data_IF_853329622742
#
_entry.id   IF_853329622742
#
_cell.length_a   1.000
_cell.length_b   1.000
_cell.length_c   1.000
_cell.angle_alpha   90.00
_cell.angle_beta   90.00
_cell.angle_gamma   90.00
#
_symmetry.space_group_name_H-M   'P 1'
#
loop_
_entity.id
_entity.type
_entity.pdbx_description
1 polymer ?
#
# COMPACT_ATOMS: atom_id res chain seq x y z
N UNK A 1 -14.66 -35.23 26.03
CA UNK A 1 -13.50 -35.56 25.02
C UNK A 1 -14.34 -34.94 23.92
N UNK A 2 -15.24 -35.56 23.12
CA UNK A 2 -16.47 -35.25 22.14
C UNK A 2 -16.83 -33.50 22.07
N UNK A 3 -16.33 -32.83 23.01
CA UNK A 3 -16.91 -31.54 22.99
C UNK A 3 -15.86 -30.76 22.93
N UNK A 4 -14.43 -31.08 23.11
CA UNK A 4 -13.12 -30.70 22.93
C UNK A 4 -12.74 -30.47 21.97
N UNK A 5 -12.99 -31.97 21.14
CA UNK A 5 -12.43 -32.01 20.03
C UNK A 5 -13.35 -31.22 18.61
N UNK A 6 -14.43 -31.07 18.86
CA UNK A 6 -14.79 -29.89 17.99
C UNK A 6 -14.68 -28.49 18.21
N UNK A 7 -14.92 -28.00 19.48
CA UNK A 7 -14.02 -27.13 19.66
C UNK A 7 -12.53 -26.87 19.03
N UNK A 8 -11.55 -27.62 19.48
CA UNK A 8 -10.37 -27.37 18.67
C UNK A 8 -10.49 -27.87 17.29
N UNK A 9 -11.50 -28.39 16.49
CA UNK A 9 -11.67 -28.40 14.97
C UNK A 9 -12.48 -27.07 14.46
N UNK A 10 -12.89 -26.42 15.05
CA UNK A 10 -13.25 -25.26 14.80
C UNK A 10 -12.05 -24.10 15.17
N UNK A 11 -11.67 -24.05 16.01
CA UNK A 11 -10.78 -23.19 16.53
C UNK A 11 -9.43 -23.28 14.56
N UNK A 12 -9.20 -24.69 14.52
CA UNK A 12 -8.11 -25.17 13.36
C UNK A 12 -9.34 -24.42 12.09
N UNK A 13 -10.32 -24.82 12.22
CA UNK A 13 -10.99 -23.86 10.67
C UNK A 13 -10.71 -22.67 10.70
N UNK A 14 -10.92 -21.80 11.47
CA UNK A 14 -11.07 -20.28 11.90
C UNK A 14 -9.74 -19.50 11.17
N UNK A 15 -8.23 -20.41 11.77
CA UNK A 15 -7.01 -19.99 12.15
C UNK A 15 -6.78 -20.38 10.31
N UNK A 16 -7.22 -21.65 9.71
CA UNK A 16 -7.09 -21.82 7.94
C UNK A 16 -8.04 -20.54 7.31
N UNK A 17 -9.14 -20.43 7.94
CA UNK A 17 -9.36 -19.39 6.93
C UNK A 17 -9.23 -18.08 7.01
N UNK A 18 -8.68 -17.61 8.32
CA UNK A 18 -7.86 -16.32 8.40
C UNK A 18 -6.99 -16.01 7.60
N UNK A 19 -5.92 -17.55 7.77
CA UNK A 19 -4.57 -17.65 7.07
C UNK A 19 -4.63 -17.83 5.63
N UNK A 20 -6.06 -18.29 4.61
CA UNK A 20 -6.23 -18.08 3.24
C UNK A 20 -7.03 -16.66 3.11
N UNK A 21 -7.71 -15.83 3.55
CA UNK A 21 -8.04 -14.86 3.63
C UNK A 21 -6.93 -13.98 3.60
N UNK A 22 -5.89 -13.64 4.43
CA UNK A 22 -4.67 -12.87 4.62
C UNK A 22 -3.99 -13.34 3.53
N UNK A 23 -3.75 -13.99 2.82
CA UNK A 23 -2.75 -14.69 1.52
C UNK A 23 -3.76 -14.13 0.42
N UNK A 24 -5.12 -14.32 0.14
CA UNK A 24 -5.64 -13.69 -0.90
C UNK A 24 -5.70 -12.41 -0.94
N UNK A 25 -5.95 -11.79 0.57
CA UNK A 25 -5.79 -10.31 0.03
C UNK A 25 -4.38 -9.98 -0.08
N UNK A 26 -3.25 -10.42 0.13
CA UNK A 26 -1.90 -9.83 -0.22
C UNK A 26 -1.43 -10.35 -1.72
N UNK A 27 -1.90 -11.40 -2.12
CA UNK A 27 -2.13 -11.02 -3.48
C UNK A 27 -2.85 -11.00 -4.55
N UNK A 28 -4.26 -10.42 -3.94
CA UNK A 28 -4.93 -9.34 -4.76
C UNK A 28 -4.41 -8.19 -4.76
N UNK A 29 -3.63 -7.58 -3.69
CA UNK A 29 -2.99 -6.00 -3.28
C UNK A 29 -1.58 -6.34 -4.51
N UNK A 30 -0.55 -7.77 -4.61
CA UNK A 30 0.06 -7.09 -5.27
C UNK A 30 -0.06 -7.12 -6.18
N UNK A 31 -1.24 -8.33 -7.39
CA UNK A 31 -1.48 -7.99 -8.68
C UNK A 31 -1.85 -6.78 -9.04
N UNK A 32 -3.19 -5.69 -8.60
CA UNK A 32 -3.14 -5.06 -8.48
C UNK A 32 -2.78 -3.49 -8.11
N UNK A 33 -2.19 -3.35 -7.42
CA UNK A 33 -1.18 -2.56 -6.65
C UNK A 33 -1.31 -1.56 -7.73
N UNK A 34 -0.80 -0.11 -7.57
CA UNK A 34 -1.02 0.87 -8.72
C UNK A 34 0.47 1.13 -9.90
N UNK A 35 1.43 0.71 -9.15
CA UNK A 35 1.93 0.39 -10.29
C UNK A 35 2.03 -1.21 -11.25
N UNK A 36 1.18 -1.85 -10.80
CA UNK A 36 0.33 -2.36 -12.38
C UNK A 36 -0.87 -2.06 -13.27
N UNK A 37 -1.02 -0.54 -12.90
CA UNK A 37 -2.43 -0.23 -13.72
C UNK A 37 -1.52 1.29 -14.54
N UNK A 38 -1.15 1.02 -15.86
CA UNK A 38 -0.70 1.92 -16.72
C UNK A 38 -1.43 3.04 -16.68
N UNK A 39 -1.17 4.10 -16.84
CA UNK A 39 -2.03 5.61 -17.26
C UNK A 39 -3.09 5.93 -15.72
N UNK A 40 -2.86 5.15 -14.76
CA UNK A 40 -3.41 5.74 -13.84
C UNK A 40 -3.44 6.89 -12.89
N UNK A 41 -4.20 7.34 -12.27
CA UNK A 41 -3.82 8.67 -11.47
C UNK A 41 -4.13 8.02 -9.52
N UNK A 42 -3.85 8.27 -8.53
CA UNK A 42 -4.09 8.18 -7.34
C UNK A 42 -4.36 9.21 -6.39
N UNK A 43 -5.15 9.50 -5.43
CA UNK A 43 -4.94 10.43 -4.69
C UNK A 43 -6.05 10.27 -3.35
N UNK A 44 -5.86 10.52 -2.00
CA UNK A 44 -6.36 10.83 -1.34
C UNK A 44 -8.01 11.59 -1.34
N UNK A 45 -8.34 11.92 -0.44
CA UNK A 45 -9.28 12.95 -0.25
C UNK A 45 -8.73 14.75 -0.15
N UNK A 46 -7.97 14.57 0.73
CA UNK A 46 -7.00 15.74 0.71
C UNK A 46 -5.63 16.16 0.02
N UNK A 47 -5.59 15.41 -0.85
CA UNK A 47 -4.23 15.27 -1.78
C UNK A 47 -3.31 15.62 -1.42
N UNK A 48 -3.03 14.76 -0.15
CA UNK A 48 -1.77 14.63 0.74
C UNK A 48 -0.66 13.34 -0.01
N UNK A 49 -1.56 12.27 -0.75
CA UNK A 49 -0.06 11.24 -1.13
C UNK A 49 -1.23 11.23 -2.98
N UNK A 50 -0.42 11.58 -4.02
CA UNK A 50 -0.81 11.49 -4.80
C UNK A 50 0.05 10.39 -5.84
N UNK A 51 -0.65 9.36 -6.69
CA UNK A 51 0.51 8.30 -7.74
C UNK A 51 -0.04 8.78 -8.71
N UNK A 52 1.06 8.99 -9.89
CA UNK A 52 1.05 9.28 -11.37
C UNK A 52 1.67 7.61 -11.70
N UNK A 53 0.70 6.86 -12.71
CA UNK A 53 1.46 5.79 -12.84
C UNK A 53 1.44 5.79 -14.88
N UNK A 54 3.01 5.92 -15.34
CA UNK A 54 3.43 5.92 -16.50
C UNK A 54 2.53 4.62 -17.30
N UNK A 55 2.44 5.11 -18.96
CA UNK A 55 2.29 4.12 -19.60
C UNK A 55 3.36 3.16 -19.69
N UNK A 56 5.01 3.42 -20.16
CA UNK A 56 5.89 2.82 -20.47
C UNK A 56 6.16 2.06 -18.80
N UNK A 57 6.23 0.77 -19.18
CA UNK A 57 6.76 -0.43 -18.14
C UNK A 57 7.95 -0.04 -18.44
N UNK A 58 8.38 -0.53 -16.77
CA UNK A 58 10.01 -0.40 -16.48
C UNK A 58 10.69 -1.52 -16.49
N UNK A 59 9.76 -2.65 -16.50
CA UNK A 59 10.39 -4.24 -16.49
C UNK A 59 9.64 -4.77 -17.73
N UNK A 60 10.62 -5.54 -18.64
CA UNK A 60 10.15 -6.83 -19.53
C UNK A 60 10.41 -7.76 -19.02
N UNK A 61 9.41 -9.04 -18.80
CA UNK A 61 10.09 -10.01 -18.93
C UNK A 61 9.41 -10.62 -17.59
N UNK A 62 8.64 -9.99 -16.95
CA UNK A 62 7.86 -10.83 -15.76
C UNK A 62 6.78 -11.23 -15.82
N UNK A 63 5.76 -12.03 -15.63
CA UNK A 63 4.32 -12.32 -15.93
C UNK A 63 3.55 -11.42 -15.54
N UNK A 64 3.90 -10.31 -14.38
CA UNK A 64 2.80 -8.99 -14.14
C UNK A 64 3.57 -7.38 -14.98
N UNK A 65 3.66 -6.98 -15.48
CA UNK A 65 4.20 -5.89 -15.81
C UNK A 65 3.97 -5.01 -15.12
N UNK A 66 5.10 -4.12 -14.71
CA UNK A 66 5.34 -2.58 -13.73
C UNK A 66 5.70 -1.59 -14.38
N UNK A 67 4.91 -0.68 -13.97
CA UNK A 67 4.94 1.12 -14.86
C UNK A 67 5.68 2.01 -13.10
N UNK A 68 6.39 2.81 -14.24
CA UNK A 68 7.17 3.27 -13.30
C UNK A 68 5.80 4.62 -12.49
N UNK A 69 5.90 4.73 -11.06
CA UNK A 69 4.85 6.10 -10.18
C UNK A 69 6.00 7.07 -9.98
N UNK A 70 5.52 8.59 -10.43
CA UNK A 70 5.16 9.33 -9.76
C UNK A 70 5.08 9.53 -8.61
N UNK A 71 5.26 9.95 -7.24
CA UNK A 71 4.63 9.34 -5.82
C UNK A 71 5.21 11.11 -5.46
N UNK A 72 4.26 11.74 -5.16
CA UNK A 72 4.14 13.13 -4.08
C UNK A 72 3.47 13.21 -3.26
N UNK A 73 4.09 13.49 -2.13
CA UNK A 73 3.79 13.98 -0.53
C UNK A 73 3.72 15.23 -0.14
N UNK A 74 2.21 15.82 0.46
CA UNK A 74 2.43 16.73 0.99
C UNK A 74 2.44 17.10 2.84
N UNK A 75 3.86 17.31 3.33
CA UNK A 75 4.22 16.81 5.01
C UNK A 75 4.36 18.20 4.97
N UNK A 76 4.02 18.67 6.25
CA UNK A 76 4.36 19.79 7.17
C UNK A 76 4.03 21.29 5.81
N UNK A 77 2.95 20.97 5.17
CA UNK A 77 2.75 21.71 4.18
C UNK A 77 3.65 22.43 2.91
N UNK A 78 5.00 21.33 2.93
CA UNK A 78 5.59 21.11 1.63
C UNK A 78 5.47 19.81 0.92
N UNK A 79 5.33 19.66 -0.50
CA UNK A 79 5.25 18.71 -1.01
C UNK A 79 6.64 18.37 -1.67
N UNK A 80 6.75 16.79 -1.27
CA UNK A 80 8.27 16.26 -1.79
C UNK A 80 7.77 15.28 -2.95
N UNK A 81 8.66 15.07 -3.84
CA UNK A 81 9.16 13.94 -4.65
C UNK A 81 8.97 12.83 -3.41
N UNK A 82 8.74 11.20 -3.76
CA UNK A 82 8.70 10.23 -3.22
C UNK A 82 9.22 8.88 -4.16
N UNK A 83 9.29 7.82 -3.30
CA UNK A 83 9.53 6.77 -3.88
C UNK A 83 8.71 5.87 -3.23
N UNK A 84 7.51 4.42 -3.69
CA UNK A 84 7.78 3.35 -3.05
C UNK A 84 8.54 2.28 -2.95
N UNK A 85 8.82 1.17 -1.67
CA UNK A 85 9.79 0.31 -1.78
C UNK A 85 9.21 -0.56 -2.31
N UNK A 86 10.60 -1.40 -3.22
CA UNK A 86 10.01 -2.01 -4.20
C UNK A 86 9.13 -3.55 -3.55
N UNK A 87 9.15 -3.92 -2.64
CA UNK A 87 8.01 -4.45 -1.92
C UNK A 87 6.65 -4.72 -1.85
N UNK A 88 6.12 -4.44 -2.68
CA UNK A 88 3.97 -4.29 -2.28
C UNK A 88 3.61 -4.97 -1.01
N UNK A 89 4.42 -6.28 -0.56
CA UNK A 89 3.98 -7.33 0.48
C UNK A 89 4.46 -6.73 1.70
N UNK A 90 4.16 -5.62 2.78
CA UNK A 90 4.26 -5.08 3.82
C UNK A 90 5.56 -5.19 4.73
N UNK A 91 5.95 -4.60 5.11
CA UNK A 91 5.36 -2.96 5.29
C UNK A 91 5.64 -2.23 3.69
N UNK A 92 5.38 -1.43 3.66
CA UNK A 92 5.42 -0.93 2.38
C UNK A 92 5.78 1.09 2.84
N UNK A 93 7.36 0.71 2.34
CA UNK A 93 8.03 2.05 2.79
C UNK A 93 7.51 2.85 1.45
N UNK A 94 7.74 4.12 2.27
CA UNK A 94 7.08 5.37 1.40
C UNK A 94 8.45 6.62 1.78
N UNK A 95 9.25 6.41 0.83
CA UNK A 95 10.94 7.69 1.11
C UNK A 95 10.26 9.19 0.86
N UNK A 96 10.39 9.73 1.24
CA UNK A 96 10.25 11.09 0.88
C UNK A 96 11.66 11.69 0.76
N UNK A 97 11.75 12.52 -0.82
CA UNK A 97 13.19 12.72 -1.31
C UNK A 97 13.15 14.45 -1.03
N UNK A 98 14.42 15.15 -1.08
CA UNK A 98 14.45 16.22 -1.47
C UNK A 98 14.51 16.56 -3.04
N UNK A 99 14.54 17.71 -3.26
CA UNK A 99 14.85 17.88 -5.11
C UNK A 99 16.52 17.75 -5.63
N UNK A 100 17.03 17.20 -4.73
CA UNK A 100 18.63 16.66 -5.01
C UNK A 100 18.25 15.08 -4.74
N UNK A 101 16.75 14.53 -4.97
CA UNK A 101 16.94 13.08 -4.55
C UNK A 101 17.80 12.44 -3.43
N UNK A 102 17.67 13.13 -1.83
CA UNK A 102 18.45 12.84 -0.96
C UNK A 102 17.07 12.60 0.03
N UNK A 103 17.10 11.14 0.73
CA UNK A 103 15.97 10.40 1.36
C UNK A 103 15.89 12.01 2.74
N UNK A 104 14.43 12.18 2.98
CA UNK A 104 14.37 13.23 3.95
C UNK A 104 14.05 12.40 4.95
N UNK A 105 12.65 11.57 4.58
CA UNK A 105 12.35 10.76 5.98
C UNK A 105 11.26 9.74 5.05
N UNK A 106 11.28 8.69 6.27
CA UNK A 106 10.68 7.05 6.02
C UNK A 106 9.17 7.00 6.61
N UNK A 107 8.33 6.25 5.47
CA UNK A 107 7.59 6.52 6.61
C UNK A 107 6.32 4.85 5.96
N UNK A 108 6.31 3.62 6.56
CA UNK A 108 5.54 2.05 7.17
C UNK A 108 4.51 2.14 7.01
N UNK A 109 3.77 1.60 5.90
CA UNK A 109 2.67 1.17 6.11
C UNK A 109 2.40 -0.51 5.72
N UNK A 110 1.14 -0.54 6.21
CA UNK A 110 0.43 -2.23 5.69
C UNK A 110 -0.54 -1.25 4.70
N UNK A 111 -0.43 -1.83 2.96
CA UNK A 111 -0.63 -1.82 2.00
C UNK A 111 -2.00 -2.84 1.51
N UNK A 112 -3.01 -2.71 1.62
CA UNK A 112 -4.22 -3.42 0.49
C UNK A 112 -5.15 -2.37 0.20
N UNK A 113 -5.75 -3.52 -0.65
CA UNK A 113 -6.08 -3.31 -1.90
C UNK A 113 -7.61 -3.96 -1.88
N UNK A 114 -8.77 -3.41 -0.93
CA UNK A 114 -9.92 -4.09 -1.02
C UNK A 114 -10.62 -4.17 -2.39
N UNK A 115 -10.55 -3.38 -3.75
CA UNK A 115 -10.70 -3.43 -4.89
C UNK A 115 -10.02 -2.71 -5.64
N UNK A 116 -9.51 -3.19 -7.37
CA UNK A 116 -8.97 -2.29 -8.14
C UNK A 116 -8.56 -0.62 -8.08
N UNK A 117 -9.82 0.11 -7.28
CA UNK A 117 -9.95 1.23 -7.60
C UNK A 117 -9.59 2.19 -6.26
N UNK A 118 -9.13 0.99 -5.09
CA UNK A 118 -8.90 1.64 -3.74
C UNK A 118 -7.69 1.14 -3.30
N UNK A 119 -7.08 2.06 -2.36
CA UNK A 119 -5.51 1.47 -2.18
C UNK A 119 -5.73 1.88 -1.02
N UNK A 120 -5.56 1.37 0.61
CA UNK A 120 -5.70 1.66 1.63
C UNK A 120 -4.11 1.69 2.22
N UNK A 121 -3.80 2.39 2.96
CA UNK A 121 -2.48 2.67 3.69
C UNK A 121 -2.91 2.85 5.27
N UNK A 122 -2.53 1.78 5.91
CA UNK A 122 -2.57 1.61 7.33
C UNK A 122 -0.79 1.82 8.35
N UNK A 123 -0.82 2.69 9.10
CA UNK A 123 0.50 2.28 9.78
C UNK A 123 0.77 0.84 9.82
N UNK A 124 2.36 0.22 9.81
CA UNK A 124 2.92 -0.73 10.11
C UNK A 124 3.22 -1.08 11.37
N UNK A 125 2.78 -2.44 11.91
CA UNK A 125 3.38 -2.81 13.51
C UNK A 125 4.41 -2.68 13.54
N UNK A 126 4.78 -2.22 15.10
CA UNK A 126 5.94 -1.65 15.43
C UNK A 126 6.66 -0.47 15.14
N UNK A 127 6.22 0.04 14.37
CA UNK A 127 6.68 1.24 14.17
C UNK A 127 6.26 2.44 15.16
N UNK A 128 7.53 3.31 15.41
CA UNK A 128 7.40 4.21 16.69
C UNK A 128 6.37 5.38 16.67
N UNK A 129 6.59 5.87 15.04
CA UNK A 129 5.38 6.63 15.22
C UNK A 129 4.16 6.10 13.77
N UNK A 130 3.12 6.86 13.94
CA UNK A 130 1.85 6.31 13.14
C UNK A 130 2.05 7.28 12.03
N UNK A 131 2.42 6.60 10.96
CA UNK A 131 3.03 7.60 9.59
C UNK A 131 1.61 8.26 8.84
N UNK A 132 0.26 7.64 8.80
CA UNK A 132 -0.86 8.22 8.47
C UNK A 132 -1.03 9.50 9.42
N UNK A 133 -0.83 9.34 10.83
CA UNK A 133 -1.13 10.14 11.40
C UNK A 133 -0.03 11.49 11.27
N UNK A 134 1.17 10.93 11.16
CA UNK A 134 2.40 12.12 11.01
C UNK A 134 1.84 13.16 9.42
N UNK A 135 1.63 12.31 8.88
CA UNK A 135 1.00 13.22 7.25
C UNK A 135 0.08 13.96 7.65
N UNK A 136 -1.25 13.13 7.88
CA UNK A 136 -2.32 13.55 7.54
C UNK A 136 -3.53 13.96 8.79
N UNK A 137 -3.21 13.78 9.74
CA UNK A 137 -3.73 13.37 11.21
C UNK A 137 -4.42 12.43 11.43
N UNK A 138 -4.64 11.60 10.68
CA UNK A 138 -5.80 10.39 10.65
C UNK A 138 -4.96 9.25 11.09
N UNK A 139 -6.17 7.90 11.22
CA UNK A 139 -4.67 6.69 11.26
C UNK A 139 -4.53 6.07 10.08
N UNK A 140 -5.34 6.35 9.40
CA UNK A 140 -4.67 5.29 7.73
C UNK A 140 -5.48 6.66 6.45
N UNK A 141 -4.69 6.48 5.15
CA UNK A 141 -4.65 7.22 4.23
C UNK A 141 -5.69 6.27 3.01
N UNK A 142 -6.65 6.79 2.10
CA UNK A 142 -7.08 5.48 1.43
C UNK A 142 -7.04 6.33 -0.13
N UNK A 143 -6.70 6.00 -0.95
CA UNK A 143 -6.47 6.58 -2.26
C UNK A 143 -7.66 5.68 -3.15
N UNK A 144 -8.10 6.24 -4.20
CA UNK A 144 -8.95 6.31 -4.57
C UNK A 144 -8.08 6.56 -6.41
N UNK A 145 -8.50 5.61 -7.55
CA UNK A 145 -8.34 5.93 -8.82
C UNK A 145 -9.00 6.61 -9.16
N UNK A 146 -8.28 7.85 -9.94
CA UNK A 146 -9.69 8.63 -10.53
C UNK A 146 -8.93 8.59 -12.32
N UNK A 147 -9.89 8.43 -13.06
CA UNK A 147 -9.74 8.14 -14.76
C UNK A 147 -9.90 9.32 -15.05
N UNK A 148 -8.78 10.27 -15.79
CA UNK A 148 -7.98 10.94 -16.50
C UNK A 148 -8.73 10.94 -17.50
#
# INVERSE_FOLDING_TARGET
>A
MKKIARLLAMGICVLLVTLLLRGYTAAFTAAHFPDTQPGTYWTDEDGILTVRVSDEPVQSGRAVKRYACQVSVCWNGERYAASFGQNPRAPLALTLEDGSGTAVRDFEWNAYMPNCHTLRLEPADGWQEDAARLLSGKTELTLHRIEV
#
